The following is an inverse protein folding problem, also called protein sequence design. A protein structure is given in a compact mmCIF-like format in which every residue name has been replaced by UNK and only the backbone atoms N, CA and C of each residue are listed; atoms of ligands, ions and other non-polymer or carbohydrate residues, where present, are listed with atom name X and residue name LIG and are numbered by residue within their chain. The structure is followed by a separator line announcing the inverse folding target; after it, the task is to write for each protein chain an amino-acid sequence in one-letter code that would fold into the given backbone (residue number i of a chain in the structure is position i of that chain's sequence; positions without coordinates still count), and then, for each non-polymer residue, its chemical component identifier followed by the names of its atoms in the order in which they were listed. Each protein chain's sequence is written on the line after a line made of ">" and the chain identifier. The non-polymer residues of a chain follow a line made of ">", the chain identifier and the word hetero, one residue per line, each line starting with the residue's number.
data_IF_506156548696
#
_entry.id   IF_506156548696
#
_cell.length_a   1.000
_cell.length_b   1.000
_cell.length_c   1.000
_cell.angle_alpha   90.00
_cell.angle_beta   90.00
_cell.angle_gamma   90.00
#
_symmetry.space_group_name_H-M   'P 1'
#
loop_
_entity.id
_entity.type
_entity.pdbx_description
1 polymer ?
#
# COMPACT_ATOMS: atom_id res chain seq x y z
N UNK A 1 44.13 32.64 65.99
CA UNK A 1 44.33 32.40 64.90
C UNK A 1 43.28 33.21 64.01
N UNK A 2 43.51 34.16 63.32
CA UNK A 2 42.84 35.51 63.30
C UNK A 2 42.36 35.57 61.51
N UNK A 3 41.46 36.06 61.83
CA UNK A 3 40.79 36.09 60.62
C UNK A 3 41.79 36.92 59.14
N UNK A 4 41.04 36.90 57.65
CA UNK A 4 41.21 37.07 56.39
C UNK A 4 40.10 37.13 55.37
N UNK A 5 39.26 37.92 54.96
CA UNK A 5 38.51 37.55 53.42
C UNK A 5 39.31 38.07 52.37
N UNK A 6 39.32 37.42 51.49
CA UNK A 6 39.68 38.21 49.89
C UNK A 6 38.47 37.71 49.13
N UNK A 7 37.88 38.59 48.59
CA UNK A 7 37.22 38.83 47.06
C UNK A 7 38.00 38.26 46.04
N UNK A 8 38.03 37.65 44.84
CA UNK A 8 38.19 37.68 43.32
C UNK A 8 36.90 38.04 42.52
N UNK A 9 37.65 39.04 41.66
CA UNK A 9 36.67 39.09 40.47
C UNK A 9 37.10 38.70 39.30
N UNK A 10 36.28 38.08 38.56
CA UNK A 10 36.30 37.96 36.84
C UNK A 10 35.70 39.16 36.19
N UNK A 11 36.45 39.45 35.10
CA UNK A 11 35.65 40.44 33.86
C UNK A 11 34.46 39.70 33.20
N UNK A 12 33.20 40.52 32.66
CA UNK A 12 32.54 40.52 31.84
C UNK A 12 33.24 40.55 30.38
N UNK A 13 32.68 39.33 29.28
CA UNK A 13 32.05 40.31 28.41
C UNK A 13 33.16 40.04 26.61
N UNK A 14 33.30 39.43 25.60
CA UNK A 14 32.78 40.17 24.36
C UNK A 14 32.22 39.12 23.22
N UNK A 15 31.02 39.08 22.98
CA UNK A 15 30.72 38.83 21.61
C UNK A 15 30.54 37.30 21.34
N UNK A 16 29.33 37.02 20.82
CA UNK A 16 28.81 35.51 19.95
C UNK A 16 28.58 35.74 18.40
N UNK A 17 29.25 35.83 17.70
CA UNK A 17 29.14 36.00 16.40
C UNK A 17 28.49 34.73 15.91
N UNK A 18 26.56 35.16 15.21
CA UNK A 18 25.96 34.21 14.62
C UNK A 18 26.20 33.54 13.21
N UNK A 19 26.01 32.30 13.15
CA UNK A 19 26.15 31.40 11.48
C UNK A 19 24.69 31.51 11.37
N UNK A 20 24.90 31.56 10.16
CA UNK A 20 23.64 31.25 9.10
C UNK A 20 23.21 30.03 9.05
N UNK A 21 22.19 29.70 9.45
CA UNK A 21 21.56 28.05 9.97
C UNK A 21 21.96 27.28 8.95
N UNK A 22 21.33 27.71 7.48
CA UNK A 22 21.36 26.97 6.28
C UNK A 22 22.64 26.36 5.72
N UNK A 23 23.70 27.58 5.64
CA UNK A 23 25.05 27.19 5.44
C UNK A 23 25.93 27.31 5.96
N UNK A 24 25.77 27.73 7.56
CA UNK A 24 27.15 27.22 8.32
C UNK A 24 28.04 28.61 8.18
N UNK A 25 28.03 29.32 7.19
CA UNK A 25 28.97 30.89 7.10
C UNK A 25 28.65 31.56 8.07
N UNK A 26 29.73 32.30 8.86
CA UNK A 26 29.47 33.21 9.30
C UNK A 26 28.73 35.03 8.94
N UNK A 27 28.13 35.50 9.70
CA UNK A 27 27.56 36.61 9.01
C UNK A 27 28.68 37.59 9.05
N UNK A 28 28.46 38.56 8.58
CA UNK A 28 28.99 40.35 8.70
C UNK A 28 28.54 40.99 10.01
N UNK A 29 29.50 41.71 10.41
CA UNK A 29 29.17 41.81 12.24
C UNK A 29 27.77 42.67 11.82
N UNK A 30 27.12 43.48 10.83
CA UNK A 30 26.05 44.40 10.44
C UNK A 30 24.95 43.36 10.09
N UNK A 31 24.91 42.08 10.38
CA UNK A 31 23.90 41.35 9.98
C UNK A 31 23.08 40.74 8.32
N UNK A 32 23.68 42.02 7.77
CA UNK A 32 22.49 41.86 6.21
C UNK A 32 23.11 40.78 4.92
N UNK A 33 24.30 40.90 5.34
CA UNK A 33 25.20 39.78 3.87
C UNK A 33 25.63 38.79 4.11
N UNK A 34 25.30 37.39 3.71
CA UNK A 34 26.19 36.18 3.63
C UNK A 34 27.02 36.53 2.22
N UNK A 35 28.25 36.73 2.48
CA UNK A 35 29.06 36.98 1.09
C UNK A 35 29.07 35.73 0.49
N UNK A 36 28.96 34.39 0.37
CA UNK A 36 29.69 33.26 0.74
C UNK A 36 28.82 31.57 0.11
N UNK A 37 27.35 32.13 -0.22
CA UNK A 37 26.48 31.18 -0.46
C UNK A 37 25.67 31.12 -1.86
N UNK A 38 26.72 30.70 -3.06
CA UNK A 38 26.01 29.67 -4.15
C UNK A 38 24.88 29.97 -5.08
N UNK A 39 25.11 28.98 -5.93
CA UNK A 39 24.67 29.49 -7.58
C UNK A 39 23.11 28.87 -7.90
N UNK A 40 22.36 29.22 -8.35
CA UNK A 40 21.06 28.48 -8.44
C UNK A 40 21.37 27.20 -8.84
N UNK A 41 21.13 25.58 -8.35
CA UNK A 41 21.28 24.34 -8.43
C UNK A 41 21.34 23.96 -10.00
N UNK A 42 20.07 24.69 -10.34
CA UNK A 42 19.09 24.03 -12.00
C UNK A 42 19.79 25.33 -12.92
N UNK A 43 19.95 26.53 -12.57
CA UNK A 43 20.58 27.45 -13.85
C UNK A 43 21.31 27.98 -13.43
N UNK A 44 22.73 27.65 -12.60
CA UNK A 44 23.80 28.10 -12.04
C UNK A 44 23.51 29.94 -11.98
N UNK A 45 22.84 30.66 -11.89
CA UNK A 45 22.77 32.05 -11.40
C UNK A 45 23.05 32.18 -10.46
N UNK A 46 23.91 33.56 -10.38
CA UNK A 46 24.95 33.80 -8.98
C UNK A 46 23.87 35.01 -8.29
N UNK A 47 22.56 35.42 -8.44
CA UNK A 47 22.22 36.53 -7.83
C UNK A 47 20.95 36.45 -6.62
N UNK A 48 21.14 36.60 -5.59
CA UNK A 48 20.28 36.58 -4.45
C UNK A 48 19.91 38.52 -4.64
N UNK A 49 18.64 38.56 -5.23
CA UNK A 49 17.86 39.78 -4.87
C UNK A 49 17.16 39.78 -3.37
N UNK A 50 17.05 40.69 -2.99
CA UNK A 50 15.62 40.41 -1.50
C UNK A 50 14.48 41.14 -2.18
N UNK A 51 13.34 40.32 -2.09
CA UNK A 51 12.26 40.81 -2.78
C UNK A 51 11.94 42.48 -1.88
N UNK A 52 11.29 43.21 -2.56
CA UNK A 52 10.92 44.56 -2.47
C UNK A 52 9.94 44.20 -1.34
N UNK A 53 10.20 44.33 -0.10
CA UNK A 53 9.30 44.20 1.44
C UNK A 53 9.34 42.95 2.38
N UNK A 54 10.88 42.32 1.85
CA UNK A 54 11.28 40.79 2.89
C UNK A 54 11.79 41.20 4.09
N UNK A 55 11.64 40.00 5.36
CA UNK A 55 12.17 40.42 6.37
C UNK A 55 13.90 40.43 6.60
N UNK A 56 14.41 40.95 7.16
CA UNK A 56 15.82 41.06 7.35
C UNK A 56 16.16 39.80 8.16
N UNK A 57 15.52 38.36 8.86
CA UNK A 57 15.84 37.22 8.87
C UNK A 57 16.08 35.81 8.06
N UNK A 58 17.11 35.65 8.23
CA UNK A 58 17.52 34.95 6.86
C UNK A 58 16.98 33.49 6.94
N UNK A 59 15.33 33.52 7.05
CA UNK A 59 14.44 32.59 7.02
C UNK A 59 13.61 32.76 5.71
N UNK A 60 13.65 33.89 5.06
CA UNK A 60 12.73 34.38 4.03
C UNK A 60 13.93 34.14 2.54
N UNK A 61 15.09 34.17 2.31
CA UNK A 61 15.98 34.83 1.07
C UNK A 61 15.66 33.74 0.00
N UNK A 62 14.85 34.36 -0.80
CA UNK A 62 14.08 34.22 -2.54
C UNK A 62 15.72 34.41 -3.23
N UNK A 63 15.40 33.34 -4.02
CA UNK A 63 16.59 33.42 -5.45
C UNK A 63 15.46 34.76 -6.36
N UNK A 64 16.52 34.88 -7.85
CA UNK A 64 15.76 35.71 -8.03
C UNK A 64 16.70 35.01 -9.42
N UNK A 65 15.62 34.27 -10.28
CA UNK A 65 16.41 33.92 -11.38
C UNK A 65 16.65 34.90 -13.01
N UNK A 66 17.42 35.13 -12.86
CA UNK A 66 17.76 36.25 -14.46
C UNK A 66 17.05 35.55 -15.71
N UNK A 67 17.29 34.29 -15.68
CA UNK A 67 16.58 33.47 -16.50
C UNK A 67 14.98 33.45 -16.61
N UNK A 68 14.46 32.64 -15.89
CA UNK A 68 13.29 32.75 -15.66
C UNK A 68 12.75 34.07 -15.36
N UNK A 69 13.30 34.99 -14.94
CA UNK A 69 12.88 36.82 -14.79
C UNK A 69 11.68 36.02 -13.61
N UNK A 70 11.95 35.48 -12.20
CA UNK A 70 11.08 35.23 -11.27
C UNK A 70 11.76 34.90 -10.31
N UNK A 71 10.81 35.09 -9.18
CA UNK A 71 11.40 35.04 -8.08
C UNK A 71 10.66 33.57 -7.04
N UNK A 72 11.91 32.63 -6.38
CA UNK A 72 11.77 31.40 -6.04
C UNK A 72 12.39 30.89 -4.60
N UNK A 73 12.08 30.25 -3.71
CA UNK A 73 12.09 30.19 -2.27
C UNK A 73 13.52 29.09 -2.46
N UNK A 74 14.50 29.61 -1.42
CA UNK A 74 15.67 28.88 -1.67
C UNK A 74 15.96 27.34 -1.33
N UNK A 75 14.52 26.87 -1.17
CA UNK A 75 14.31 25.49 -1.26
C UNK A 75 13.97 24.78 -2.58
N UNK A 76 13.32 25.68 -3.21
CA UNK A 76 12.50 25.44 -5.25
C UNK A 76 13.60 25.35 -5.89
N UNK A 77 13.77 24.81 -6.79
CA UNK A 77 13.91 24.57 -8.03
C UNK A 77 13.59 26.02 -9.14
N UNK A 78 14.21 26.81 -9.56
CA UNK A 78 13.39 28.38 -10.16
C UNK A 78 12.61 27.90 -11.75
N UNK A 79 12.09 26.33 -11.69
CA UNK A 79 11.18 25.95 -12.66
C UNK A 79 11.75 25.54 -14.23
N UNK A 80 12.78 26.59 -14.69
CA UNK A 80 13.53 26.92 -15.70
C UNK A 80 13.73 25.60 -16.84
N UNK A 81 13.14 25.30 -17.42
CA UNK A 81 13.22 24.39 -18.38
C UNK A 81 14.52 24.41 -19.46
N UNK A 82 15.69 23.23 -19.57
CA UNK A 82 16.75 23.21 -20.09
C UNK A 82 16.89 21.82 -20.79
N UNK A 83 17.08 22.12 -22.17
CA UNK A 83 17.32 21.14 -22.99
C UNK A 83 18.39 20.57 -22.29
N UNK A 84 18.78 19.06 -22.16
CA UNK A 84 19.37 17.40 -21.57
C UNK A 84 20.50 17.48 -22.41
N UNK A 85 20.52 18.33 -23.89
CA UNK A 85 21.30 17.86 -24.96
C UNK A 85 21.98 18.75 -24.92
N UNK A 86 21.31 19.92 -25.37
CA UNK A 86 22.22 21.52 -25.68
C UNK A 86 22.16 22.45 -24.57
N UNK A 87 21.90 22.37 -23.21
CA UNK A 87 21.74 22.86 -22.24
C UNK A 87 20.99 24.35 -22.67
N UNK A 88 20.46 24.45 -23.83
CA UNK A 88 19.61 25.91 -24.18
C UNK A 88 18.65 25.82 -23.00
N UNK A 89 17.94 26.60 -23.02
CA UNK A 89 16.53 27.33 -22.09
C UNK A 89 15.63 26.89 -22.85
N UNK A 90 14.40 26.12 -22.67
CA UNK A 90 13.20 25.97 -23.44
C UNK A 90 12.44 27.17 -23.63
N UNK A 91 11.99 27.91 -24.50
CA UNK A 91 10.48 28.02 -24.50
C UNK A 91 9.35 27.49 -23.92
N UNK A 92 8.37 28.36 -23.37
CA UNK A 92 7.06 27.61 -23.30
C UNK A 92 6.32 27.10 -24.42
N UNK A 93 5.81 25.86 -24.54
CA UNK A 93 4.95 25.12 -25.30
C UNK A 93 5.80 24.32 -26.12
N UNK A 94 7.82 24.34 -26.10
CA UNK A 94 8.41 23.75 -27.56
C UNK A 94 9.27 22.45 -26.73
N UNK A 95 9.38 22.06 -25.86
CA UNK A 95 9.50 20.60 -24.68
C UNK A 95 8.95 19.47 -25.40
N UNK A 96 9.73 18.82 -25.53
CA UNK A 96 9.62 17.13 -25.71
C UNK A 96 10.03 16.54 -24.83
N UNK A 97 9.71 15.70 -24.13
CA UNK A 97 9.89 14.76 -22.77
C UNK A 97 10.22 13.10 -23.59
N UNK A 98 11.49 12.74 -24.15
CA UNK A 98 11.91 11.40 -24.38
C UNK A 98 12.42 10.43 -23.20
N UNK A 99 11.73 9.76 -23.03
CA UNK A 99 12.53 8.96 -21.75
C UNK A 99 12.61 9.61 -20.42
N UNK A 100 13.74 9.94 -19.88
CA UNK A 100 14.28 11.05 -18.96
C UNK A 100 15.01 11.76 -19.40
N UNK A 101 14.90 12.82 -20.39
CA UNK A 101 16.27 13.69 -21.41
C UNK A 101 14.35 14.96 -21.86
N UNK A 102 14.51 15.60 -21.16
CA UNK A 102 13.96 17.09 -21.84
C UNK A 102 14.74 17.76 -22.59
N UNK A 103 13.30 17.73 -23.93
CA UNK A 103 14.47 18.04 -24.83
C UNK A 103 13.88 19.60 -25.92
N UNK A 104 14.71 20.88 -26.60
CA UNK A 104 14.38 21.96 -27.22
C UNK A 104 13.79 21.34 -28.64
N UNK A 105 12.86 21.37 -29.53
CA UNK A 105 12.87 21.03 -30.80
C UNK A 105 13.76 20.98 -31.49
N UNK A 106 14.80 21.82 -31.75
CA UNK A 106 16.73 21.42 -32.53
C UNK A 106 16.86 20.74 -31.96
N UNK A 107 16.50 20.02 -31.00
CA UNK A 107 17.39 19.04 -30.51
C UNK A 107 16.42 17.56 -31.06
N UNK A 108 15.83 17.23 -31.40
CA UNK A 108 15.06 16.40 -32.06
C UNK A 108 14.62 16.74 -33.45
N UNK A 109 14.70 15.53 -34.00
CA UNK A 109 13.96 15.40 -35.54
C UNK A 109 12.38 14.51 -35.09
N UNK A 110 11.38 14.68 -35.92
CA UNK A 110 10.38 13.55 -36.19
C UNK A 110 10.80 12.79 -37.24
N UNK A 111 10.31 11.82 -37.14
CA UNK A 111 10.11 10.88 -38.18
C UNK A 111 8.97 10.06 -38.33
N UNK A 112 8.91 9.92 -39.57
CA UNK A 112 7.87 9.62 -40.54
C UNK A 112 7.23 8.31 -40.00
N UNK A 113 8.34 7.35 -39.81
CA UNK A 113 7.92 6.23 -39.67
C UNK A 113 7.60 5.65 -38.72
N UNK A 114 7.65 6.07 -37.34
CA UNK A 114 7.37 6.27 -35.95
C UNK A 114 6.41 7.03 -35.61
N UNK A 115 6.19 8.21 -36.58
CA UNK A 115 4.62 9.63 -36.23
C UNK A 115 5.80 10.24 -34.75
N UNK A 116 6.74 9.73 -34.48
CA UNK A 116 7.07 10.39 -33.53
C UNK A 116 8.48 11.58 -33.26
N UNK A 117 8.83 11.91 -32.50
CA UNK A 117 10.04 12.90 -32.30
C UNK A 117 11.19 12.02 -31.98
N UNK A 118 12.41 11.92 -32.02
CA UNK A 118 13.60 11.03 -31.88
C UNK A 118 14.75 12.32 -31.70
N UNK A 119 15.57 12.14 -30.01
CA UNK A 119 16.48 12.73 -30.43
C UNK A 119 17.37 13.10 -31.53
N UNK A 120 18.28 14.16 -31.65
CA UNK A 120 19.33 14.50 -32.73
C UNK A 120 20.51 13.70 -32.22
N UNK A 121 20.67 13.14 -33.24
CA UNK A 121 22.19 12.21 -33.32
C UNK A 121 21.57 10.52 -32.64
N UNK A 122 20.10 9.81 -32.55
CA UNK A 122 20.14 8.93 -32.64
C UNK A 122 19.10 8.63 -34.00
N UNK A 123 19.35 7.11 -33.98
CA UNK A 123 18.86 6.44 -35.23
C UNK A 123 17.05 5.92 -34.81
N UNK A 124 16.18 5.80 -36.00
CA UNK A 124 15.06 6.06 -35.92
C UNK A 124 14.37 4.77 -36.03
N UNK A 125 14.93 4.04 -34.45
CA UNK A 125 14.23 2.68 -34.41
C UNK A 125 13.15 2.44 -33.82
N UNK A 126 12.15 2.26 -34.64
CA UNK A 126 10.69 2.35 -34.23
C UNK A 126 10.52 0.79 -33.11
N UNK A 127 9.56 0.95 -32.02
CA UNK A 127 9.18 -0.10 -32.04
C UNK A 127 8.42 -0.86 -32.59
N UNK A 128 8.02 -2.30 -32.52
CA UNK A 128 7.76 -3.27 -33.50
C UNK A 128 6.44 -4.32 -32.55
N UNK A 129 5.24 -3.94 -32.80
CA UNK A 129 4.81 -4.90 -32.22
C UNK A 129 5.35 -6.62 -31.84
N UNK A 130 5.09 -6.93 -31.27
CA UNK A 130 6.04 -8.25 -30.61
C UNK A 130 5.02 -9.77 -31.52
N UNK A 131 3.98 -9.03 -32.02
CA UNK A 131 2.41 -10.11 -32.44
C UNK A 131 2.73 -10.13 -34.17
N UNK A 132 3.01 -9.11 -34.72
CA UNK A 132 2.53 -8.64 -36.12
C UNK A 132 4.07 -8.54 -36.73
N UNK A 133 4.95 -8.11 -36.14
CA UNK A 133 6.12 -7.49 -36.42
C UNK A 133 5.79 -6.00 -37.22
N UNK A 134 4.72 -5.63 -37.28
CA UNK A 134 4.34 -4.22 -37.52
C UNK A 134 5.15 -3.05 -36.87
N UNK A 135 5.77 -2.26 -37.41
CA UNK A 135 6.17 -1.15 -36.97
C UNK A 135 4.84 -0.13 -36.39
N UNK A 136 5.11 0.10 -35.24
CA UNK A 136 3.98 0.70 -34.03
C UNK A 136 4.49 2.27 -33.37
N UNK A 137 3.81 3.20 -33.61
CA UNK A 137 3.78 4.71 -33.39
C UNK A 137 3.96 4.44 -31.99
N UNK A 138 4.61 5.13 -31.00
CA UNK A 138 4.70 5.22 -29.50
C UNK A 138 3.37 5.48 -28.92
N UNK A 139 2.47 6.57 -29.33
CA UNK A 139 1.23 6.73 -29.55
C UNK A 139 0.31 5.47 -29.51
N UNK A 140 0.16 4.66 -30.57
CA UNK A 140 -0.37 3.33 -30.47
C UNK A 140 -0.08 2.28 -30.45
N UNK A 141 0.53 2.07 -29.31
CA UNK A 141 1.17 0.81 -28.85
C UNK A 141 0.55 0.75 -27.56
N UNK A 142 0.49 -0.62 -27.36
CA UNK A 142 -0.40 -0.73 -26.08
C UNK A 142 0.61 -1.85 -25.30
N UNK A 143 0.58 -1.99 -23.98
CA UNK A 143 1.59 -2.80 -23.18
C UNK A 143 0.65 -4.21 -22.36
N UNK A 144 0.42 -5.11 -23.37
CA UNK A 144 -0.82 -6.49 -22.33
C UNK A 144 0.60 -7.67 -22.36
N UNK A 145 0.45 -7.83 -20.53
CA UNK A 145 1.79 -9.36 -20.25
C UNK A 145 3.12 -9.14 -20.94
N UNK A 146 3.53 -7.46 -20.84
CA UNK A 146 4.85 -7.37 -20.65
C UNK A 146 5.16 -7.71 -22.17
N UNK A 147 4.28 -7.48 -23.23
CA UNK A 147 4.35 -7.07 -24.63
C UNK A 147 4.01 -6.37 -25.05
N UNK A 148 4.68 -5.80 -26.41
CA UNK A 148 4.42 -4.34 -26.95
C UNK A 148 3.52 -5.10 -28.16
N UNK A 149 2.34 -4.46 -28.35
CA UNK A 149 1.25 -4.61 -28.89
C UNK A 149 0.76 -3.14 -30.04
N UNK A 150 0.60 -3.30 -31.12
CA UNK A 150 -0.44 -2.53 -31.79
C UNK A 150 -2.00 -2.66 -31.67
N UNK A 151 -2.40 -1.62 -32.09
CA UNK A 151 -4.06 -1.62 -31.95
C UNK A 151 -4.58 -2.27 -32.46
N UNK A 152 -4.27 -2.50 -33.88
CA UNK A 152 -4.61 -4.04 -34.40
C UNK A 152 -4.50 -5.42 -34.27
N UNK A 153 -3.39 -5.35 -33.30
CA UNK A 153 -3.36 -7.11 -32.71
C UNK A 153 -3.95 -6.66 -31.09
N UNK A 154 -4.95 -5.84 -30.41
CA UNK A 154 -5.65 -6.19 -29.23
C UNK A 154 -6.70 -5.52 -29.39
N UNK A 155 -8.01 -5.69 -28.66
CA UNK A 155 -9.15 -5.17 -28.37
C UNK A 155 -9.25 -4.75 -26.88
N UNK A 156 -10.09 -3.67 -26.35
CA UNK A 156 -10.51 -3.28 -25.51
C UNK A 156 -11.87 -4.04 -25.00
N UNK A 157 -11.39 -4.54 -23.53
CA UNK A 157 -13.36 -5.36 -23.14
C UNK A 157 -13.47 -4.34 -22.14
N UNK A 158 -14.66 -3.78 -22.56
CA UNK A 158 -15.67 -2.65 -21.78
C UNK A 158 -15.79 -3.01 -20.62
N UNK A 159 -16.22 -4.27 -20.19
CA UNK A 159 -16.57 -5.34 -19.03
C UNK A 159 -15.23 -5.16 -17.93
N UNK A 160 -13.82 -5.54 -18.16
CA UNK A 160 -12.76 -5.38 -17.66
C UNK A 160 -11.92 -4.18 -17.81
N UNK A 161 -12.52 -3.04 -18.63
CA UNK A 161 -11.97 -1.88 -18.56
C UNK A 161 -10.60 -2.22 -19.05
N UNK A 162 -9.86 -2.94 -20.02
CA UNK A 162 -8.26 -3.44 -19.66
C UNK A 162 -8.58 -3.64 -20.99
N UNK A 163 -7.21 -3.73 -21.95
CA UNK A 163 -6.68 -3.60 -23.05
C UNK A 163 -6.24 -5.34 -22.79
N UNK A 164 -6.54 -6.17 -24.29
CA UNK A 164 -5.90 -7.30 -24.34
C UNK A 164 -5.51 -7.35 -25.83
N UNK A 165 -5.18 -9.11 -25.92
CA UNK A 165 -4.53 -9.74 -27.14
C UNK A 165 -5.99 -9.91 -27.81
N UNK A 166 -5.81 -9.63 -29.41
CA UNK A 166 -6.41 -9.71 -30.02
C UNK A 166 -7.18 -11.40 -30.51
N UNK A 167 -8.18 -12.20 -29.96
CA UNK A 167 -8.37 -13.12 -30.20
C UNK A 167 -8.02 -13.81 -28.86
N UNK A 168 -7.33 -13.51 -28.08
CA UNK A 168 -7.87 -13.83 -26.79
C UNK A 168 -8.51 -13.80 -26.07
N UNK A 169 -9.32 -14.61 -25.44
CA UNK A 169 -10.47 -13.82 -24.34
C UNK A 169 -10.27 -13.00 -23.34
N UNK A 170 -10.71 -11.39 -22.77
CA UNK A 170 -10.63 -11.47 -22.12
C UNK A 170 -10.68 -12.34 -20.36
N UNK A 171 -10.31 -11.81 -19.60
CA UNK A 171 -10.90 -12.48 -18.17
C UNK A 171 -12.56 -11.81 -18.00
N UNK A 172 -13.02 -11.28 -18.54
CA UNK A 172 -14.01 -11.30 -18.89
C UNK A 172 -14.98 -12.33 -19.78
N UNK A 173 -14.76 -12.75 -20.28
CA UNK A 173 -15.11 -13.79 -20.99
C UNK A 173 -14.36 -15.26 -20.75
N UNK A 174 -13.05 -15.34 -20.36
CA UNK A 174 -12.57 -16.68 -19.94
C UNK A 174 -13.78 -17.56 -19.11
N UNK A 175 -14.14 -16.76 -18.60
CA UNK A 175 -15.38 -18.15 -17.56
C UNK A 175 -16.88 -17.51 -17.87
N UNK A 176 -16.33 -17.18 -18.49
CA UNK A 176 -18.41 -16.53 -19.00
C UNK A 176 -18.64 -15.45 -17.90
N UNK A 177 -18.14 -14.60 -18.06
CA UNK A 177 -18.81 -13.60 -16.53
C UNK A 177 -18.51 -14.38 -15.27
N UNK A 178 -18.26 -15.45 -15.03
CA UNK A 178 -18.08 -15.76 -13.47
C UNK A 178 -17.14 -15.33 -12.73
N UNK A 179 -16.05 -14.55 -13.24
CA UNK A 179 -15.36 -14.82 -12.34
C UNK A 179 -14.39 -12.57 -13.05
N UNK A 180 -14.69 -12.06 -12.18
CA UNK A 180 -15.02 -10.25 -12.24
C UNK A 180 -13.53 -10.20 -12.29
N UNK A 181 -13.21 -8.68 -12.58
CA UNK A 181 -11.52 -8.44 -12.42
C UNK A 181 -11.38 -8.30 -10.95
N UNK A 182 -9.75 -7.74 -10.71
CA UNK A 182 -9.59 -7.44 -9.63
C UNK A 182 -9.81 -6.35 -8.70
N UNK A 183 -10.04 -5.63 -10.18
CA UNK A 183 -10.78 -4.27 -9.18
C UNK A 183 -12.38 -3.78 -9.12
N UNK A 184 -12.76 -5.12 -9.75
CA UNK A 184 -14.58 -5.59 -9.06
C UNK A 184 -14.74 -5.34 -7.86
N UNK A 185 -16.20 -3.87 -7.62
CA UNK A 185 -16.51 -3.93 -6.46
C UNK A 185 -17.65 -3.62 -6.02
N UNK A 186 -19.04 -4.12 -5.99
CA UNK A 186 -20.27 -4.16 -6.21
C UNK A 186 -21.14 -3.47 -5.33
N UNK A 187 -22.42 -3.04 -5.06
CA UNK A 187 -22.72 -2.44 -3.89
C UNK A 187 -22.83 -3.71 -2.79
N UNK A 188 -22.42 -3.23 -1.62
CA UNK A 188 -22.34 -3.72 -0.97
C UNK A 188 -23.49 -4.42 0.37
N UNK A 189 -23.62 -5.58 0.50
CA UNK A 189 -24.83 -6.18 1.09
C UNK A 189 -24.31 -6.74 2.87
N UNK A 190 -25.08 -5.75 3.69
CA UNK A 190 -24.37 -6.07 5.06
C UNK A 190 -25.48 -7.42 5.50
N UNK A 191 -24.82 -8.52 5.53
CA UNK A 191 -25.95 -10.32 6.59
C UNK A 191 -25.46 -9.53 8.09
N UNK A 192 -26.54 -9.75 9.04
CA UNK A 192 -26.90 -9.81 10.42
C UNK A 192 -26.44 -8.41 10.76
N UNK A 193 -26.51 -8.17 12.04
CA UNK A 193 -26.80 -6.89 12.90
C UNK A 193 -25.51 -6.90 13.66
N UNK A 194 -25.63 -5.61 14.25
CA UNK A 194 -23.86 -4.82 14.32
C UNK A 194 -23.06 -3.97 14.11
N UNK A 195 -22.21 -3.56 14.57
CA UNK A 195 -21.32 -2.33 14.05
C UNK A 195 -19.79 -3.10 13.16
N UNK A 196 -19.95 -4.51 13.65
CA UNK A 196 -18.50 -5.34 13.43
C UNK A 196 -18.99 -6.24 12.65
N UNK A 197 -18.63 -6.21 11.17
CA UNK A 197 -18.99 -6.98 9.62
C UNK A 197 -17.61 -7.56 9.31
N UNK A 198 -17.16 -8.62 8.54
CA UNK A 198 -16.12 -9.22 7.90
C UNK A 198 -16.49 -9.71 6.87
N UNK A 199 -15.35 -9.10 6.29
CA UNK A 199 -15.48 -9.59 4.41
C UNK A 199 -14.52 -10.43 4.37
N UNK A 200 -14.85 -11.64 3.58
CA UNK A 200 -13.89 -12.87 3.74
C UNK A 200 -13.61 -12.92 1.67
N UNK A 201 -12.12 -12.92 1.61
CA UNK A 201 -11.04 -12.99 0.80
C UNK A 201 -10.32 -14.33 0.00
N UNK A 202 -10.89 -15.36 0.17
CA UNK A 202 -9.99 -16.86 0.09
C UNK A 202 -9.59 -16.73 -1.33
N UNK A 203 -8.33 -17.00 -1.87
CA UNK A 203 -7.69 -17.71 -2.67
C UNK A 203 -7.58 -18.97 -2.85
N UNK A 204 -7.85 -19.37 -4.00
CA UNK A 204 -7.90 -20.71 -4.47
C UNK A 204 -7.17 -21.13 -6.40
N UNK A 205 -6.17 -21.70 -5.69
CA UNK A 205 -5.70 -22.32 -6.99
C UNK A 205 -6.46 -23.43 -7.43
N UNK A 206 -6.28 -23.18 -9.07
CA UNK A 206 -7.48 -24.49 -9.82
C UNK A 206 -6.84 -24.62 -10.92
N UNK A 207 -6.45 -25.73 -11.60
CA UNK A 207 -5.88 -25.99 -12.60
C UNK A 207 -6.77 -25.45 -13.69
N UNK A 208 -6.33 -25.09 -15.16
CA UNK A 208 -6.96 -24.32 -15.88
C UNK A 208 -8.43 -24.99 -16.84
N UNK A 209 -7.89 -26.33 -16.89
CA UNK A 209 -9.02 -27.29 -17.13
C UNK A 209 -10.24 -27.39 -16.29
N UNK A 210 -10.24 -26.93 -14.93
CA UNK A 210 -10.99 -26.92 -13.85
C UNK A 210 -11.53 -25.75 -13.66
N UNK A 211 -11.03 -25.25 -14.25
CA UNK A 211 -11.46 -23.48 -13.03
C UNK A 211 -12.93 -23.06 -13.74
N UNK A 212 -13.42 -23.44 -14.54
CA UNK A 212 -14.69 -23.29 -15.68
C UNK A 212 -16.09 -23.95 -14.10
N UNK A 213 -15.40 -24.75 -14.21
CA UNK A 213 -16.92 -25.65 -13.61
C UNK A 213 -16.80 -25.45 -11.88
N UNK A 214 -15.12 -24.68 -10.95
CA UNK A 214 -15.18 -24.86 -9.75
C UNK A 214 -15.54 -23.14 -9.59
N UNK A 215 -15.57 -22.33 -10.31
CA UNK A 215 -16.42 -21.21 -10.62
C UNK A 215 -17.97 -21.32 -10.73
N UNK A 216 -18.66 -21.86 -11.79
CA UNK A 216 -19.80 -22.04 -11.50
C UNK A 216 -20.42 -22.52 -10.15
N UNK A 217 -19.48 -23.73 -9.94
CA UNK A 217 -19.80 -24.29 -8.62
C UNK A 217 -20.26 -23.45 -7.06
N UNK A 218 -19.09 -22.41 -7.37
CA UNK A 218 -19.40 -21.60 -6.51
C UNK A 218 -20.33 -20.45 -6.83
N UNK A 219 -20.50 -19.69 -7.90
CA UNK A 219 -21.57 -18.83 -7.84
C UNK A 219 -22.69 -19.44 -7.76
N UNK A 220 -23.19 -20.65 -8.17
CA UNK A 220 -24.54 -21.24 -7.84
C UNK A 220 -24.46 -20.98 -6.53
N UNK A 221 -23.68 -21.81 -5.80
CA UNK A 221 -23.67 -21.84 -4.55
C UNK A 221 -23.81 -21.06 -3.54
N UNK A 222 -23.23 -19.82 -3.90
CA UNK A 222 -22.85 -18.17 -3.18
C UNK A 222 -24.50 -17.63 -3.21
N UNK A 223 -24.71 -17.68 -4.79
CA UNK A 223 -26.21 -16.90 -4.72
C UNK A 223 -25.89 -15.11 -4.78
N UNK A 224 -26.31 -14.39 -3.62
CA UNK A 224 -26.28 -12.96 -3.51
C UNK A 224 -25.50 -13.04 -2.40
N UNK A 225 -24.82 -13.96 -2.11
CA UNK A 225 -23.76 -13.72 -0.68
C UNK A 225 -22.55 -13.69 -1.39
N UNK A 226 -21.78 -13.58 -2.43
CA UNK A 226 -20.30 -13.42 -2.83
C UNK A 226 -20.13 -13.37 -4.30
N UNK A 227 -19.05 -13.02 -4.60
CA UNK A 227 -18.80 -13.57 -5.78
C UNK A 227 -17.28 -13.68 -6.08
N UNK A 228 -16.76 -13.87 -7.11
CA UNK A 228 -15.19 -14.63 -7.23
C UNK A 228 -14.27 -12.95 -8.31
N UNK A 229 -13.48 -13.20 -8.03
CA UNK A 229 -12.72 -12.18 -8.23
C UNK A 229 -10.98 -12.93 -9.46
N UNK A 230 -10.84 -12.53 -9.87
CA UNK A 230 -9.38 -12.44 -10.41
C UNK A 230 -8.34 -11.92 -9.15
N UNK A 231 -7.53 -13.04 -8.52
CA UNK A 231 -6.27 -12.29 -7.81
C UNK A 231 -4.64 -12.69 -8.72
N UNK A 232 -4.17 -11.37 -9.14
CA UNK A 232 -3.33 -11.25 -10.21
C UNK A 232 -2.01 -12.31 -10.03
N UNK A 233 -1.57 -13.30 -8.75
CA UNK A 233 -0.92 -14.06 -8.08
C UNK A 233 -1.50 -15.66 -7.72
N UNK A 234 -2.22 -15.41 -8.34
CA UNK A 234 -2.94 -17.24 -8.45
C UNK A 234 -3.84 -17.41 -9.50
N UNK A 235 -3.41 -18.74 -10.03
CA UNK A 235 -4.02 -19.35 -11.22
C UNK A 235 -5.25 -20.24 -10.30
N UNK A 236 -6.32 -19.12 -10.51
CA UNK A 236 -7.66 -19.84 -9.80
C UNK A 236 -8.72 -18.40 -10.11
N UNK A 237 -9.31 -18.40 -8.44
CA UNK A 237 -9.75 -17.50 -8.20
C UNK A 237 -9.66 -16.65 -6.74
N UNK A 238 -10.22 -15.93 -6.35
CA UNK A 238 -10.79 -14.96 -4.92
C UNK A 238 -11.95 -15.05 -5.05
N UNK A 239 -12.48 -15.88 -3.75
CA UNK A 239 -13.88 -16.10 -3.28
C UNK A 239 -14.00 -15.16 -2.20
N UNK A 240 -14.71 -13.91 -2.96
CA UNK A 240 -15.24 -12.63 -2.13
C UNK A 240 -16.48 -12.63 -1.36
N UNK A 241 -16.82 -12.46 -0.21
CA UNK A 241 -18.11 -12.70 0.41
C UNK A 241 -18.44 -10.86 0.29
N UNK A 242 -19.72 -10.96 0.61
CA UNK A 242 -20.24 -9.49 0.95
C UNK A 242 -19.84 -9.56 2.52
N UNK A 243 -20.15 -8.45 3.21
CA UNK A 243 -20.04 -8.85 4.40
C UNK A 243 -21.05 -8.78 5.35
N UNK A 244 -20.58 -9.62 6.53
CA UNK A 244 -21.17 -10.78 8.24
C UNK A 244 -21.03 -10.43 8.66
N UNK A 245 -21.43 -10.56 9.91
CA UNK A 245 -21.86 -10.52 11.41
C UNK A 245 -20.98 -11.96 11.41
N UNK A 246 -19.86 -12.22 12.28
CA UNK A 246 -19.52 -14.16 12.70
C UNK A 246 -20.51 -15.06 12.79
N UNK A 247 -21.28 -14.37 13.98
CA UNK A 247 -22.58 -15.29 14.02
C UNK A 247 -23.48 -15.61 12.74
N UNK A 248 -23.32 -14.82 11.88
CA UNK A 248 -24.29 -14.60 10.82
C UNK A 248 -23.57 -15.81 9.73
N UNK A 249 -22.09 -15.43 9.85
CA UNK A 249 -21.21 -16.21 8.96
C UNK A 249 -21.17 -17.66 9.45
N UNK A 250 -21.38 -17.98 10.55
CA UNK A 250 -21.43 -19.70 10.69
C UNK A 250 -22.59 -20.18 10.63
N UNK A 251 -23.64 -19.60 10.65
CA UNK A 251 -24.76 -20.29 10.52
C UNK A 251 -25.42 -20.21 8.64
N UNK A 252 -25.05 -19.06 7.88
CA UNK A 252 -25.24 -18.81 6.53
C UNK A 252 -24.54 -18.27 5.48
N UNK A 253 -23.17 -18.64 5.79
CA UNK A 253 -22.50 -19.26 4.68
C UNK A 253 -22.37 -20.88 4.85
N UNK A 254 -22.03 -21.08 3.22
CA UNK A 254 -22.11 -22.43 2.74
C UNK A 254 -21.36 -23.24 2.95
N UNK A 255 -21.13 -23.67 4.52
CA UNK A 255 -19.09 -24.38 4.49
C UNK A 255 -19.71 -25.54 3.72
N UNK A 256 -20.59 -26.12 3.26
CA UNK A 256 -19.96 -27.64 2.61
C UNK A 256 -19.50 -27.18 1.04
N UNK A 257 -19.46 -25.64 0.63
CA UNK A 257 -18.38 -25.17 -0.35
C UNK A 257 -17.59 -25.56 -0.35
N UNK A 258 -16.52 -25.55 0.79
CA UNK A 258 -14.94 -25.68 0.74
C UNK A 258 -14.97 -26.82 0.53
N UNK A 259 -15.32 -27.95 0.94
CA UNK A 259 -14.65 -29.08 0.60
C UNK A 259 -15.21 -29.56 -0.62
N UNK A 260 -16.42 -28.69 -1.33
CA UNK A 260 -16.58 -29.62 -2.77
C UNK A 260 -15.81 -28.93 -3.49
N UNK A 261 -15.60 -27.66 -3.45
CA UNK A 261 -14.43 -26.96 -4.46
C UNK A 261 -13.16 -27.78 -4.75
N UNK A 262 -12.30 -28.22 -2.92
CA UNK A 262 -11.54 -29.07 -2.86
C UNK A 262 -11.72 -30.07 -3.98
N UNK A 263 -12.65 -31.02 -3.74
CA UNK A 263 -13.01 -32.34 -4.65
C UNK A 263 -13.02 -31.85 -6.01
N UNK A 264 -13.76 -30.78 -6.37
CA UNK A 264 -13.71 -30.10 -7.64
C UNK A 264 -12.62 -29.62 -8.34
N UNK A 265 -11.27 -29.68 -7.66
CA UNK A 265 -9.78 -29.63 -8.00
C UNK A 265 -9.10 -28.11 -7.54
N UNK A 266 -9.89 -27.26 -6.39
CA UNK A 266 -9.43 -26.67 -5.80
C UNK A 266 -8.65 -27.35 -4.72
N UNK A 267 -7.26 -26.02 -4.92
CA UNK A 267 -6.28 -26.52 -4.05
C UNK A 267 -5.95 -24.61 -2.84
N UNK A 268 -5.56 -25.33 -1.56
CA UNK A 268 -5.65 -24.48 -0.47
C UNK A 268 -4.35 -24.34 -0.42
N UNK A 269 -3.73 -25.22 -1.16
CA UNK A 269 -1.97 -25.64 -0.82
C UNK A 269 -0.70 -24.85 -1.57
N UNK A 270 -1.34 -24.63 -2.72
CA UNK A 270 -0.71 -23.53 -3.78
C UNK A 270 0.21 -22.24 -3.61
N UNK A 271 1.28 -22.41 -3.25
CA UNK A 271 2.03 -21.11 -3.23
C UNK A 271 1.72 -19.67 -3.59
N UNK A 272 1.98 -18.63 -2.11
CA UNK A 272 1.18 -17.55 -2.30
C UNK A 272 -0.22 -17.04 -2.01
N UNK A 273 -1.24 -18.59 -1.88
CA UNK A 273 -2.48 -18.41 -1.66
C UNK A 273 -2.89 -17.73 0.03
N UNK A 274 -3.71 -16.96 -0.07
CA UNK A 274 -3.92 -16.48 1.11
C UNK A 274 -5.66 -16.66 1.68
N UNK A 275 -6.04 -16.58 2.46
CA UNK A 275 -7.35 -16.21 3.14
C UNK A 275 -7.21 -14.53 4.16
N UNK A 276 -7.76 -13.78 3.61
CA UNK A 276 -8.00 -12.07 4.02
C UNK A 276 -9.33 -12.07 4.89
N UNK A 277 -9.20 -11.93 5.45
CA UNK A 277 -10.14 -10.85 6.17
C UNK A 277 -10.61 -9.36 6.73
N UNK A 278 -10.94 -8.64 6.06
CA UNK A 278 -11.88 -7.23 6.44
C UNK A 278 -12.49 -7.13 7.42
N UNK A 279 -12.32 -6.09 8.67
CA UNK A 279 -13.02 -6.01 9.75
C UNK A 279 -13.37 -4.76 9.30
N UNK A 280 -14.98 -4.36 9.55
CA UNK A 280 -15.16 -3.11 9.64
C UNK A 280 -14.67 -2.05 10.83
N UNK A 281 -14.39 -0.86 10.51
CA UNK A 281 -13.43 0.10 11.43
C UNK A 281 -14.54 0.60 12.13
N UNK A 282 -15.95 0.47 11.72
CA UNK A 282 -17.37 0.60 12.81
C UNK A 282 -17.40 0.18 13.84
N UNK A 283 -17.10 -1.25 13.45
CA UNK A 283 -16.84 -2.23 14.62
C UNK A 283 -16.37 -1.74 16.17
N UNK A 284 -14.77 -0.87 15.90
CA UNK A 284 -14.50 -0.44 16.90
C UNK A 284 -14.67 0.89 17.76
N UNK A 285 -15.00 0.40 19.02
CA UNK A 285 -15.03 1.79 20.02
C UNK A 285 -13.92 3.36 19.97
N UNK A 286 -12.94 2.95 18.80
CA UNK A 286 -12.19 4.03 18.78
C UNK A 286 -10.84 3.99 19.34
N UNK A 287 -9.92 5.06 18.38
CA UNK A 287 -8.66 4.84 18.71
C UNK A 287 -8.11 4.01 19.91
N UNK A 288 -8.30 4.03 20.93
CA UNK A 288 -7.54 3.32 21.92
C UNK A 288 -8.13 1.90 21.96
N UNK A 289 -9.33 1.40 21.75
CA UNK A 289 -9.74 0.01 21.20
C UNK A 289 -8.96 -0.58 20.17
N UNK A 290 -8.64 0.24 18.81
CA UNK A 290 -7.98 -0.38 17.68
C UNK A 290 -6.69 -0.71 18.38
N UNK A 291 -5.83 0.48 19.01
CA UNK A 291 -4.16 0.40 19.63
C UNK A 291 -4.53 -1.32 20.03
N UNK A 292 -5.83 -1.40 21.52
CA UNK A 292 -5.42 -2.80 21.72
C UNK A 292 -5.25 -3.75 21.40
N UNK A 293 -6.28 -4.01 20.50
CA UNK A 293 -6.59 -4.86 19.41
C UNK A 293 -5.10 -5.24 18.62
N UNK A 294 -4.64 -4.03 18.09
CA UNK A 294 -3.15 -4.66 16.49
C UNK A 294 -2.02 -4.79 18.02
N UNK A 295 -2.23 -4.47 19.11
CA UNK A 295 -1.43 -4.80 20.39
C UNK A 295 -1.02 -6.23 20.80
N UNK A 296 -2.55 -6.74 20.45
CA UNK A 296 -2.95 -7.97 21.10
C UNK A 296 -2.61 -9.09 20.47
N UNK A 297 -2.50 -8.85 18.82
CA UNK A 297 -2.14 -9.46 17.18
C UNK A 297 -0.56 -9.47 17.51
N UNK A 298 -0.23 -7.95 17.50
CA UNK A 298 1.83 -8.12 17.06
C UNK A 298 2.52 -8.45 18.67
N UNK A 299 1.85 -8.31 19.69
CA UNK A 299 2.49 -8.96 20.44
C UNK A 299 2.33 -10.73 20.81
N UNK A 300 1.53 -11.47 20.10
CA UNK A 300 1.23 -12.69 20.33
C UNK A 300 1.53 -13.24 18.90
N UNK A 301 2.66 -12.77 17.97
CA UNK A 301 3.09 -13.13 16.46
C UNK A 301 3.08 -14.28 16.14
N UNK A 302 3.73 -15.15 17.45
CA UNK A 302 3.91 -16.37 17.24
C UNK A 302 3.48 -17.05 17.17
N UNK A 303 1.70 -17.04 18.23
CA UNK A 303 0.64 -18.28 18.02
C UNK A 303 -0.02 -17.36 16.97
N UNK A 304 -0.74 -16.36 16.53
CA UNK A 304 -1.29 -15.78 15.65
C UNK A 304 -0.61 -16.47 14.42
N UNK A 305 1.01 -16.85 14.22
CA UNK A 305 1.45 -17.04 13.10
C UNK A 305 1.04 -19.26 13.02
N UNK A 306 1.10 -19.26 14.08
CA UNK A 306 0.34 -20.84 14.50
C UNK A 306 -0.73 -20.97 13.67
N UNK A 307 -1.74 -20.23 14.30
CA UNK A 307 -3.31 -19.96 14.00
C UNK A 307 -3.25 -19.51 12.03
N UNK A 308 -2.28 -18.62 11.78
CA UNK A 308 -2.01 -18.31 10.37
C UNK A 308 -1.30 -19.60 9.49
N UNK A 309 -0.84 -20.61 10.02
CA UNK A 309 -0.65 -21.74 9.37
C UNK A 309 0.91 -21.34 7.98
N UNK A 310 1.05 -20.14 8.02
CA UNK A 310 2.30 -19.62 7.52
C UNK A 310 2.56 -18.47 8.09
N UNK A 311 4.30 -17.88 7.90
CA UNK A 311 5.10 -17.07 8.04
C UNK A 311 5.31 -16.26 6.63
N UNK A 312 4.58 -14.96 6.35
CA UNK A 312 5.27 -15.00 4.63
C UNK A 312 5.36 -13.38 5.20
N UNK A 313 6.53 -13.27 5.27
CA UNK A 313 7.10 -12.23 5.12
C UNK A 313 7.30 -10.71 3.54
N UNK A 314 7.17 -11.32 2.64
CA UNK A 314 6.97 -10.53 1.67
C UNK A 314 5.47 -9.74 1.49
N UNK A 315 4.18 -10.54 1.44
CA UNK A 315 3.02 -10.04 1.30
C UNK A 315 1.87 -9.87 2.89
N UNK A 316 2.38 -10.51 3.63
CA UNK A 316 1.85 -10.30 5.22
C UNK A 316 2.87 -9.77 6.22
N UNK A 317 3.71 -9.43 6.02
CA UNK A 317 4.67 -8.85 7.13
C UNK A 317 4.46 -8.77 8.28
N UNK A 318 4.41 -9.20 9.54
CA UNK A 318 4.62 -8.73 11.20
C UNK A 318 6.15 -7.84 11.04
N UNK A 319 6.22 -6.63 10.99
CA UNK A 319 7.29 -5.79 10.96
C UNK A 319 7.33 -5.14 12.39
N UNK A 320 8.67 -4.92 12.89
CA UNK A 320 8.98 -4.15 13.77
C UNK A 320 8.69 -2.79 13.69
N UNK A 321 8.71 -2.41 12.80
CA UNK A 321 8.08 -0.80 12.68
C UNK A 321 6.73 -0.76 13.25
N UNK A 322 6.11 -1.77 12.34
CA UNK A 322 3.76 -1.80 12.86
C UNK A 322 4.24 -1.82 14.10
N UNK A 323 4.98 -2.92 15.17
CA UNK A 323 4.84 -3.00 16.34
C UNK A 323 4.77 -1.74 16.93
N UNK A 324 5.92 -1.04 16.35
CA UNK A 324 6.02 0.50 17.39
C UNK A 324 5.10 1.49 16.66
N UNK A 325 4.74 1.50 15.27
CA UNK A 325 3.89 2.86 15.01
C UNK A 325 2.38 2.03 15.27
N UNK A 326 1.91 0.77 15.89
CA UNK A 326 -0.06 0.84 15.86
C UNK A 326 -0.37 2.08 16.75
N UNK A 327 0.32 2.87 17.57
CA UNK A 327 -0.13 4.20 17.98
C UNK A 327 -0.39 5.28 16.95
N UNK A 328 0.09 5.28 15.65
CA UNK A 328 0.16 5.97 14.75
C UNK A 328 -1.18 5.31 13.61
N UNK A 329 -1.38 4.08 13.96
CA UNK A 329 -2.08 3.75 12.78
C UNK A 329 -3.58 3.69 13.59
N UNK A 330 -3.72 3.15 14.75
CA UNK A 330 -4.76 3.64 15.34
C UNK A 330 -5.51 5.17 15.29
N UNK A 331 -4.20 6.00 15.20
CA UNK A 331 -4.83 7.97 15.29
C UNK A 331 -5.23 8.22 13.76
N UNK A 332 -4.50 7.73 12.77
CA UNK A 332 -4.39 8.53 11.38
C UNK A 332 -5.42 6.92 10.20
N UNK A 333 -6.00 7.59 9.45
CA UNK A 333 -7.02 6.40 8.59
C UNK A 333 -5.93 5.87 7.18
N UNK A 334 -4.59 6.23 6.86
CA UNK A 334 -3.60 5.55 6.11
C UNK A 334 -2.46 5.99 6.35
N UNK A 335 -1.82 5.07 6.12
CA UNK A 335 -0.21 4.67 6.20
C UNK A 335 0.35 3.57 5.12
N UNK A 336 1.35 4.15 4.04
CA UNK A 336 1.48 3.07 3.34
C UNK A 336 2.16 2.13 3.63
N UNK A 337 1.55 0.95 2.61
CA UNK A 337 1.89 -0.15 2.94
C UNK A 337 1.21 -1.33 2.93
N UNK A 338 0.31 -2.09 1.83
CA UNK A 338 -0.44 -3.01 1.83
C UNK A 338 -0.48 -4.37 2.02
N UNK A 339 0.99 -4.74 2.26
CA UNK A 339 1.77 -5.85 2.78
C UNK A 339 2.22 -6.37 3.59
N UNK A 340 1.33 -6.01 4.73
CA UNK A 340 1.48 -6.09 6.25
C UNK A 340 0.41 -7.07 6.57
N UNK A 341 0.59 -7.63 8.06
CA UNK A 341 0.03 -8.73 8.52
C UNK A 341 -1.72 -8.03 8.96
N UNK A 342 -1.95 -6.68 9.12
CA UNK A 342 -2.90 -5.91 9.16
C UNK A 342 -2.62 -4.75 8.45
N UNK A 343 -2.90 -4.46 7.17
CA UNK A 343 -3.70 -3.99 6.14
C UNK A 343 -4.25 -2.71 6.56
N UNK A 344 -3.62 -1.46 7.29
CA UNK A 344 -4.82 -0.16 7.48
C UNK A 344 -4.87 0.90 6.20
N UNK A 345 -4.52 0.58 5.48
CA UNK A 345 -4.81 1.48 4.11
C UNK A 345 -6.82 1.58 3.39
N UNK A 346 -7.34 0.30 3.56
CA UNK A 346 -8.34 0.42 3.45
C UNK A 346 -9.52 1.37 4.14
N UNK A 347 -10.25 2.69 3.56
CA UNK A 347 -10.83 3.69 4.06
C UNK A 347 -11.59 3.04 5.05
N UNK A 348 -12.23 2.26 5.32
CA UNK A 348 -13.96 1.49 5.85
C UNK A 348 -13.11 -0.06 7.09
N UNK A 349 -12.51 -0.56 6.62
CA UNK A 349 -11.95 -1.83 6.88
C UNK A 349 -10.91 -1.92 7.41
N UNK A 350 -10.39 -2.60 8.39
CA UNK A 350 -8.91 -3.08 8.68
C UNK A 350 -8.75 -4.14 7.84
N UNK A 351 -7.83 -5.14 7.36
CA UNK A 351 -7.71 -6.01 6.59
C UNK A 351 -6.25 -6.99 7.17
N UNK A 352 -7.09 -8.70 7.66
CA UNK A 352 -5.55 -9.35 8.51
C UNK A 352 -5.66 -9.80 7.05
N UNK A 353 -3.86 -10.09 6.47
CA UNK A 353 -3.90 -10.59 5.50
C UNK A 353 -2.97 -12.01 5.98
N UNK A 354 -2.69 -12.25 7.23
CA UNK A 354 -1.42 -13.55 7.55
C UNK A 354 -1.84 -14.57 7.43
N UNK A 355 -3.41 -15.16 6.94
CA UNK A 355 -3.78 -16.50 6.98
C UNK A 355 -3.71 -17.12 5.43
N UNK A 356 -3.00 -18.57 5.56
CA UNK A 356 -2.89 -19.56 4.85
C UNK A 356 -4.40 -19.43 4.07
N UNK A 357 -4.77 -20.13 3.02
CA UNK A 357 -5.45 -20.26 2.28
C UNK A 357 -6.40 -21.75 2.79
N UNK A 358 -7.56 -21.70 2.67
CA UNK A 358 -7.52 -23.26 3.40
C UNK A 358 -9.32 -23.53 2.99
N UNK A 359 -9.69 -24.90 2.41
CA UNK A 359 -10.67 -25.26 1.65
C UNK A 359 -11.46 -26.15 3.04
N UNK A 360 -11.03 -26.17 4.36
CA UNK A 360 -11.33 -26.76 5.18
C UNK A 360 -12.05 -25.90 6.14
N UNK A 361 -13.38 -26.12 6.79
CA UNK A 361 -14.21 -25.38 6.58
C UNK A 361 -14.23 -25.05 8.38
N UNK A 362 -13.52 -25.45 8.55
CA UNK A 362 -13.13 -25.41 10.68
C UNK A 362 -11.65 -24.65 10.31
N UNK A 363 -11.18 -24.49 9.64
CA UNK A 363 -10.11 -23.91 9.71
C UNK A 363 -10.32 -22.52 9.68
N UNK A 364 -11.10 -21.89 8.15
CA UNK A 364 -11.77 -20.50 7.86
C UNK A 364 -13.03 -20.31 9.09
N UNK A 365 -13.81 -20.90 9.44
CA UNK A 365 -14.59 -20.77 10.81
C UNK A 365 -13.57 -20.39 12.18
N UNK A 366 -12.53 -21.01 12.43
CA UNK A 366 -11.74 -20.38 13.34
C UNK A 366 -10.71 -18.94 12.95
N UNK A 367 -10.55 -18.84 12.20
CA UNK A 367 -9.70 -17.12 11.50
C UNK A 367 -11.09 -16.76 11.13
N UNK A 368 -12.13 -16.52 10.96
CA UNK A 368 -13.10 -15.76 11.51
C UNK A 368 -13.88 -15.29 12.82
N UNK A 369 -13.40 -16.41 13.34
CA UNK A 369 -14.07 -16.18 15.05
C UNK A 369 -12.52 -15.78 15.68
N UNK A 370 -11.12 -15.53 15.14
CA UNK A 370 -10.17 -15.07 15.50
C UNK A 370 -10.21 -13.58 15.26
N UNK A 371 -10.86 -13.05 14.19
CA UNK A 371 -11.43 -11.75 13.70
C UNK A 371 -11.96 -11.52 14.21
N UNK A 372 -13.31 -11.90 14.70
CA UNK A 372 -14.06 -11.34 15.80
C UNK A 372 -13.90 -11.48 17.44
N UNK A 373 -13.23 -12.50 17.70
CA UNK A 373 -13.08 -12.61 19.06
C UNK A 373 -12.25 -11.48 19.35
N UNK A 374 -11.44 -11.22 18.94
CA UNK A 374 -10.19 -10.21 19.10
C UNK A 374 -10.27 -8.79 19.30
N UNK A 375 -11.28 -8.85 18.24
CA UNK A 375 -12.12 -7.15 18.36
C UNK A 375 -12.87 -7.20 19.72
N UNK A 376 -13.69 -8.49 20.26
CA UNK A 376 -15.13 -8.50 21.50
C UNK A 376 -13.79 -8.33 22.56
N UNK A 377 -12.84 -9.37 22.81
CA UNK A 377 -11.97 -9.73 23.90
C UNK A 377 -11.30 -7.71 24.29
N UNK A 378 -10.56 -7.31 22.92
CA UNK A 378 -10.50 -6.15 23.57
C UNK A 378 -11.25 -4.83 23.49
N UNK A 379 -12.33 -5.01 23.43
CA UNK A 379 -13.43 -4.00 23.86
C UNK A 379 -13.36 -3.57 25.07
N UNK A 380 -13.36 -4.46 26.10
CA UNK A 380 -13.44 -4.18 27.44
C UNK A 380 -11.90 -4.19 27.72
N UNK A 381 -11.26 -4.50 27.91
CA UNK A 381 -10.34 -4.43 28.07
C UNK A 381 -9.48 -3.24 29.04
N UNK A 382 -8.96 -2.99 30.48
CA UNK A 382 -8.64 -1.75 31.00
C UNK A 382 -7.34 -1.75 31.46
N UNK A 383 -6.45 -0.60 31.30
CA UNK A 383 -5.28 -0.77 31.79
C UNK A 383 -4.59 -1.09 32.84
N UNK A 384 -6.16 -1.83 33.95
CA UNK A 384 -5.66 -2.65 35.04
C UNK A 384 -5.54 -3.98 34.49
N UNK A 385 -6.42 -4.25 33.82
CA UNK A 385 -6.69 -5.78 32.99
C UNK A 385 -4.82 -5.90 32.05
N UNK A 386 -4.42 -4.90 31.46
CA UNK A 386 -3.17 -5.04 31.12
C UNK A 386 -2.07 -4.76 31.86
N UNK A 387 -1.89 -4.13 32.60
CA UNK A 387 -0.77 -3.64 33.38
C UNK A 387 -0.82 -4.79 34.79
N UNK A 388 -1.66 -5.11 35.14
CA UNK A 388 -1.95 -6.35 36.36
C UNK A 388 -2.20 -7.76 35.87
N UNK A 389 -3.08 -8.03 35.09
CA UNK A 389 -4.03 -9.34 34.71
C UNK A 389 -3.22 -9.75 33.39
N UNK A 390 -2.57 -9.24 32.84
CA UNK A 390 -1.45 -9.86 31.27
C UNK A 390 -2.57 -9.76 30.63
N UNK A 391 -3.49 -8.85 30.51
CA UNK A 391 -4.63 -9.08 29.53
C UNK A 391 -3.96 -8.66 27.92
N UNK A 392 -2.75 -8.99 27.75
CA UNK A 392 -2.54 -8.81 26.25
C UNK A 392 -1.43 -10.21 26.13
N UNK A 393 -1.76 -11.15 27.23
CA UNK A 393 -1.19 -12.33 27.30
C UNK A 393 -2.25 -13.52 26.11
N UNK A 394 -1.62 -14.53 25.23
CA UNK A 394 -2.19 -15.52 24.69
C UNK A 394 -2.93 -16.06 25.47
N UNK A 395 -2.66 -16.52 26.35
CA UNK A 395 -3.26 -17.61 28.27
C UNK A 395 -4.76 -16.35 28.41
N UNK A 396 -4.68 -15.34 28.63
CA UNK A 396 -5.69 -14.42 29.02
C UNK A 396 -6.93 -14.42 27.82
N UNK A 397 -6.54 -14.11 26.68
CA UNK A 397 -7.27 -14.37 25.37
C UNK A 397 -7.82 -15.61 25.19
N UNK A 398 -7.26 -17.09 24.97
CA UNK A 398 -7.51 -18.02 24.77
C UNK A 398 -8.19 -18.66 25.95
N UNK A 399 -8.09 -18.23 27.38
CA UNK A 399 -9.09 -18.39 28.10
C UNK A 399 -10.13 -17.77 28.21
N UNK A 400 -9.93 -16.61 27.47
CA UNK A 400 -11.89 -15.94 27.25
C UNK A 400 -12.39 -16.14 26.25
N UNK A 401 -11.49 -16.75 25.10
CA UNK A 401 -12.66 -17.62 24.36
C UNK A 401 -12.89 -19.09 24.78
N UNK A 402 -12.43 -19.72 25.48
CA UNK A 402 -12.81 -20.83 26.23
C UNK A 402 -14.04 -20.95 26.81
N UNK A 403 -14.41 -19.60 27.38
CA UNK A 403 -15.38 -19.38 28.00
C UNK A 403 -17.08 -18.77 26.65
N UNK A 404 -16.42 -18.39 25.79
CA UNK A 404 -17.57 -18.05 24.96
C UNK A 404 -17.61 -19.18 23.66
N UNK A 405 -18.58 -19.77 24.07
CA UNK A 405 -19.14 -21.25 22.95
C UNK A 405 -19.26 -20.66 21.53
N UNK A 406 -19.70 -19.50 21.35
CA UNK A 406 -20.02 -19.19 20.26
C UNK A 406 -18.53 -18.95 19.17
N UNK A 407 -17.23 -19.35 19.84
CA UNK A 407 -16.21 -18.80 19.43
C UNK A 407 -15.59 -20.40 18.90
N UNK A 408 -16.41 -21.42 19.46
CA UNK A 408 -15.72 -23.64 19.37
C UNK A 408 -14.25 -23.43 18.16
N UNK A 409 -15.21 -23.22 16.93
CA UNK A 409 -13.89 -23.58 16.08
C UNK A 409 -12.82 -22.61 16.16
N UNK A 410 -12.68 -21.85 17.19
CA UNK A 410 -11.24 -20.83 17.21
C UNK A 410 -10.81 -21.88 18.51
N UNK A 411 -11.69 -21.99 19.71
CA UNK A 411 -10.94 -22.72 20.30
C UNK A 411 -10.68 -23.94 20.48
N UNK A 412 -11.31 -24.85 19.31
CA UNK A 412 -10.51 -26.17 18.78
C UNK A 412 -8.91 -25.71 18.80
N UNK A 413 -8.76 -25.12 17.25
CA UNK A 413 -7.74 -24.77 17.17
C UNK A 413 -6.06 -24.08 18.24
N UNK A 414 -6.98 -22.93 19.12
CA UNK A 414 -6.04 -22.56 20.23
C UNK A 414 -5.92 -23.81 21.20
N UNK A 415 -6.49 -24.82 21.50
CA UNK A 415 -6.66 -25.87 22.20
C UNK A 415 -5.51 -27.15 22.08
N UNK A 416 -5.55 -27.12 20.66
CA UNK A 416 -4.29 -28.27 20.25
C UNK A 416 -2.98 -28.09 20.73
N UNK A 417 -2.72 -28.12 21.64
CA UNK A 417 -1.19 -28.13 21.75
C UNK A 417 0.06 -28.82 20.64
N UNK A 418 0.42 -28.18 19.76
CA UNK A 418 1.32 -28.95 19.13
C UNK A 418 2.23 -29.17 19.77
N UNK A 419 2.79 -30.37 20.03
CA UNK A 419 3.77 -31.07 20.44
C UNK A 419 4.93 -30.43 19.73
N UNK A 420 5.64 -29.38 20.75
CA UNK A 420 7.18 -29.04 20.59
C UNK A 420 7.73 -29.88 19.59
N UNK A 421 8.29 -30.21 18.62
CA UNK A 421 9.47 -31.26 17.80
C UNK A 421 10.22 -30.82 18.54
N UNK A 422 10.98 -32.02 18.48
CA UNK A 422 11.96 -32.31 19.45
C UNK A 422 13.33 -31.84 18.70
#
# INVERSE_FOLDING_TARGET
>A
MTTTTLTGHQPESVSNHQACAGCGTPLDPDGAACTGCRRCPTCGSQRRRIQPGGSTDCDGCDWYCDDCEDWFAAADTCGCLICTFCSTRISDGDQYTIGRKTLCEDCTYYCDDCEARIPEGEDCECPTCDRCGDRVADNDSYWVDGRQLCDGCTWYCDDCETTVEDGDPCSCQRLNGLVHSWGYLPELIFRGAGPLYLGMELEIAIPNELQHACAELAVDTLGDLGFLKEDGTVNGFELVTHPMTYTWAMSGFPWPLLPQLRTAGGSDTAPNTGLHVHLSRAGFDGPAHIHRWMKLIHRNRHHVLQLARRDNDRYAAFTDEERRAVVHYAKKQSVSGKYRAINTCPEDTFELRMFASSLQPEHVQAVLGFADASVEYTRTLTVADIAHGNGWGWESFRSWVSEHDQYAPLAAELGEAVPACA
#
